data_IF_358325690000
#
_entry.id   IF_358325690000
#
_cell.length_a   1.000
_cell.length_b   1.000
_cell.length_c   1.000
_cell.angle_alpha   90.00
_cell.angle_beta   90.00
_cell.angle_gamma   90.00
#
_symmetry.space_group_name_H-M   'P 1'
#
loop_
_entity.id
_entity.type
_entity.pdbx_description
1 polymer ?
#
# COMPACT_ATOMS: atom_id res chain seq x y z
N UNK A 1 -8.50 -15.43 23.84
CA UNK A 1 -7.13 -15.33 22.47
C UNK A 1 -7.47 -13.99 21.91
N UNK A 2 -6.03 -13.07 21.78
CA UNK A 2 -6.17 -11.46 21.12
C UNK A 2 -6.61 -11.80 19.87
N UNK A 3 -7.70 -11.65 18.99
CA UNK A 3 -7.68 -11.55 17.70
C UNK A 3 -6.46 -10.90 17.23
N UNK A 4 -5.77 -11.47 15.69
CA UNK A 4 -4.77 -10.90 15.34
C UNK A 4 -5.54 -9.85 14.42
N UNK A 5 -5.52 -8.43 14.82
CA UNK A 5 -5.80 -7.04 14.35
C UNK A 5 -4.31 -6.75 13.74
N UNK A 6 -4.35 -6.01 12.29
CA UNK A 6 -3.27 -5.24 11.87
C UNK A 6 -3.97 -3.78 11.46
N UNK A 7 -2.81 -2.76 11.32
CA UNK A 7 -3.10 -1.77 10.88
C UNK A 7 -2.08 -1.93 9.88
N UNK A 8 -2.30 -1.09 8.57
CA UNK A 8 -2.09 -1.26 7.01
C UNK A 8 -1.95 0.43 6.53
N UNK A 9 -0.76 0.81 5.95
CA UNK A 9 -0.50 1.69 5.37
C UNK A 9 -1.76 1.55 4.01
N UNK A 10 -2.24 2.82 3.18
CA UNK A 10 -2.46 2.85 2.00
C UNK A 10 -1.91 2.49 1.09
N UNK A 11 -1.79 1.83 0.10
CA UNK A 11 -1.09 1.34 -0.77
C UNK A 11 -1.99 1.33 -2.46
N UNK A 12 -1.71 1.67 -3.40
CA UNK A 12 -2.64 1.42 -5.20
C UNK A 12 -2.89 -0.14 -5.27
N UNK A 13 -1.75 -0.48 -5.62
CA UNK A 13 -1.25 -1.82 -5.87
C UNK A 13 -0.23 -2.74 -5.37
N UNK A 14 -0.68 -2.85 -3.61
CA UNK A 14 0.55 -3.44 -2.39
C UNK A 14 1.31 -4.62 -3.20
N UNK A 15 2.44 -4.43 -2.77
CA UNK A 15 3.31 -6.32 -2.60
C UNK A 15 2.66 -7.11 -2.02
N UNK A 16 3.20 -8.27 -2.50
CA UNK A 16 3.00 -9.14 -1.88
C UNK A 16 2.58 -10.03 -0.64
N UNK A 17 3.92 -9.08 0.54
CA UNK A 17 3.71 -9.19 2.20
C UNK A 17 2.56 -8.68 2.77
N UNK A 18 2.26 -7.16 1.84
CA UNK A 18 0.97 -6.55 2.19
C UNK A 18 -0.58 -7.49 2.43
N UNK A 19 -0.06 -8.43 1.01
CA UNK A 19 -1.70 -9.17 1.08
C UNK A 19 -1.64 -10.07 1.98
N UNK A 20 -0.34 -10.82 2.17
CA UNK A 20 -0.67 -11.56 2.92
C UNK A 20 -0.65 -11.30 4.53
N UNK A 21 -0.62 -10.40 4.49
CA UNK A 21 -0.54 -9.67 5.84
C UNK A 21 -2.22 -9.48 6.03
N UNK A 22 -2.87 -9.18 5.60
CA UNK A 22 -4.45 -9.23 4.94
C UNK A 22 -5.08 -10.61 5.09
N UNK A 23 -4.38 -11.34 4.61
CA UNK A 23 -4.69 -12.82 4.18
C UNK A 23 -4.82 -13.39 5.71
N UNK A 24 -3.66 -13.27 6.09
CA UNK A 24 -3.56 -13.74 8.08
C UNK A 24 -4.01 -13.27 8.57
N UNK A 25 -4.39 -12.32 8.86
CA UNK A 25 -5.44 -11.12 10.09
C UNK A 25 -7.09 -11.34 10.42
N UNK A 26 -7.46 -11.15 11.54
CA UNK A 26 -9.02 -11.57 11.65
C UNK A 26 -9.52 -10.35 11.59
N UNK A 27 -9.24 -9.13 11.80
CA UNK A 27 -9.65 -7.92 11.24
C UNK A 27 -7.99 -6.77 10.61
N UNK A 28 -8.58 -6.28 9.72
CA UNK A 28 -7.49 -5.19 8.80
C UNK A 28 -8.26 -4.02 8.90
N UNK A 29 -7.12 -2.92 9.60
CA UNK A 29 -7.43 -1.33 9.68
C UNK A 29 -6.32 -1.12 8.93
N UNK A 30 -7.33 0.03 8.00
CA UNK A 30 -6.51 1.22 7.42
C UNK A 30 -6.13 2.39 8.41
N UNK A 31 -4.90 2.75 8.47
CA UNK A 31 -4.14 4.04 8.94
C UNK A 31 -4.67 5.57 8.44
N UNK A 32 -5.52 5.99 9.47
CA UNK A 32 -6.45 6.69 9.14
C UNK A 32 -5.32 8.32 8.55
N UNK A 33 -4.53 8.79 9.57
CA UNK A 33 -4.09 9.38 9.78
C UNK A 33 -2.72 9.38 9.57
N UNK A 34 -2.19 8.96 8.55
CA UNK A 34 -0.91 8.36 7.51
C UNK A 34 -0.26 9.81 7.28
N UNK A 35 0.82 9.72 7.30
CA UNK A 35 1.86 11.06 7.24
C UNK A 35 2.22 10.87 5.52
N UNK A 36 2.04 11.77 4.58
CA UNK A 36 2.50 11.18 3.45
C UNK A 36 3.96 11.27 3.35
N UNK A 37 5.20 9.83 3.26
CA UNK A 37 6.10 9.86 2.85
C UNK A 37 6.19 10.42 1.47
N UNK A 38 6.80 11.11 0.76
CA UNK A 38 7.51 10.83 -0.19
C UNK A 38 8.10 9.08 -0.56
N UNK A 39 8.14 9.26 -1.87
CA UNK A 39 8.47 7.93 -2.13
C UNK A 39 8.20 6.66 -1.66
N UNK A 40 7.23 6.81 -0.92
CA UNK A 40 6.33 5.45 -0.70
C UNK A 40 5.76 4.70 -1.50
N UNK A 41 4.89 3.58 -1.12
CA UNK A 41 4.32 2.55 -1.99
C UNK A 41 3.15 2.66 -1.97
N UNK A 42 2.78 4.33 -1.42
CA UNK A 42 1.21 4.15 -1.14
C UNK A 42 0.54 4.56 -2.33
N UNK A 43 1.34 5.67 -3.25
CA UNK A 43 1.07 5.77 -4.60
C UNK A 43 1.86 5.43 -5.52
N UNK A 44 3.08 4.12 -5.58
CA UNK A 44 3.69 3.83 -6.33
C UNK A 44 3.78 2.29 -6.56
N UNK A 45 4.02 1.87 -7.72
CA UNK A 45 3.97 0.13 -8.12
C UNK A 45 4.88 0.01 -9.36
N UNK A 46 5.31 -1.40 -9.16
CA UNK A 46 6.01 -1.80 -10.29
C UNK A 46 5.48 -3.05 -10.63
N UNK A 47 5.36 -2.67 -11.88
CA UNK A 47 4.68 -3.69 -13.10
C UNK A 47 5.63 -4.11 -13.97
N UNK A 48 5.51 -5.50 -14.57
CA UNK A 48 6.47 -5.80 -15.67
C UNK A 48 6.07 -5.76 -16.52
N UNK A 49 6.51 -4.60 -17.90
CA UNK A 49 5.66 -4.57 -19.05
C UNK A 49 6.91 -5.61 -20.22
N UNK A 50 6.66 -4.66 -21.08
CA UNK A 50 7.20 -5.74 -22.45
C UNK A 50 8.52 -5.28 -22.74
N UNK A 51 8.98 -4.19 -22.25
CA UNK A 51 10.51 -3.00 -21.64
C UNK A 51 10.83 -3.76 -20.30
N UNK A 52 10.59 -4.54 -20.00
CA UNK A 52 11.11 -4.74 -17.90
C UNK A 52 10.25 -4.38 -17.38
N UNK A 53 10.62 -3.75 -16.31
CA UNK A 53 9.87 -3.06 -14.81
C UNK A 53 9.74 -1.68 -14.99
N UNK A 54 8.13 -1.51 -15.05
CA UNK A 54 7.85 0.13 -15.50
C UNK A 54 6.99 0.51 -14.09
N UNK A 55 7.92 1.75 -13.87
CA UNK A 55 7.18 2.19 -12.46
C UNK A 55 5.74 3.04 -12.53
N UNK A 56 4.59 2.45 -12.20
CA UNK A 56 3.74 3.59 -11.86
C UNK A 56 3.44 4.37 -10.76
N UNK A 57 2.54 5.65 -10.96
CA UNK A 57 2.80 6.50 -10.03
C UNK A 57 0.99 7.62 -9.49
N UNK A 58 0.59 6.88 -8.73
CA UNK A 58 -0.67 7.71 -8.85
C UNK A 58 0.03 9.18 -8.18
N UNK A 59 -0.71 10.24 -9.37
CA UNK A 59 -0.31 12.04 -9.23
C UNK A 59 -0.71 12.10 -7.61
N UNK A 60 -0.46 12.96 -6.73
CA UNK A 60 -0.83 13.24 -5.50
C UNK A 60 -0.96 15.06 -5.71
N UNK A 61 -2.55 15.03 -5.77
CA UNK A 61 -3.15 16.67 -5.60
C UNK A 61 -2.42 17.32 -4.30
N UNK A 62 -2.07 18.19 -4.48
CA UNK A 62 -1.72 19.64 -3.17
C UNK A 62 -3.31 20.17 -3.32
N UNK A 63 -3.48 20.43 -1.84
CA UNK A 63 -4.09 21.77 -2.18
C UNK A 63 -3.59 23.06 -2.18
N UNK A 64 -4.14 23.98 -2.84
CA UNK A 64 -3.27 24.91 -3.04
C UNK A 64 -3.67 25.74 -2.11
#
# INVERSE_FOLDING_TARGET
MARRAIVLTTAYMPPVDYVEAIASAELVLLEAHEHYQKQSYRNRAEVVGPNGVERLVVPVVRPG
#
